data_IF_908262750705
#
_entry.id   IF_908262750705
#
_cell.length_a   1.000
_cell.length_b   1.000
_cell.length_c   1.000
_cell.angle_alpha   90.00
_cell.angle_beta   90.00
_cell.angle_gamma   90.00
#
_symmetry.space_group_name_H-M   'P 1'
#
loop_
_entity.id
_entity.type
_entity.pdbx_description
1 polymer ?
#
# COMPACT_ATOMS: atom_id res chain seq x y z
N UNK A 1 36.45 43.79 61.08
CA UNK A 1 36.82 42.61 59.76
C UNK A 1 35.69 41.81 59.21
N UNK A 2 35.85 42.57 57.82
CA UNK A 2 34.75 42.39 56.84
C UNK A 2 35.12 40.95 56.11
N UNK A 3 34.60 39.82 56.08
CA UNK A 3 35.27 38.67 55.08
C UNK A 3 33.80 39.04 53.96
N UNK A 4 34.65 39.14 52.27
CA UNK A 4 33.80 39.16 51.51
C UNK A 4 34.28 37.91 50.74
N UNK A 5 32.97 36.87 50.73
CA UNK A 5 32.92 36.27 49.64
C UNK A 5 32.70 36.57 48.25
N UNK A 6 33.18 36.19 47.15
CA UNK A 6 33.04 35.95 45.86
C UNK A 6 32.14 34.86 45.53
N UNK A 7 31.33 35.44 44.45
CA UNK A 7 30.29 34.32 43.68
C UNK A 7 31.53 34.15 42.56
N UNK A 8 31.72 33.02 42.17
CA UNK A 8 32.17 32.61 41.15
C UNK A 8 31.10 32.13 40.01
N UNK A 9 30.69 33.55 38.99
CA UNK A 9 29.78 33.02 38.12
C UNK A 9 30.14 31.88 37.16
N UNK A 10 29.71 31.34 37.07
CA UNK A 10 29.86 29.90 36.04
C UNK A 10 28.92 30.31 34.63
N UNK A 11 29.31 30.71 33.89
CA UNK A 11 28.98 30.94 32.85
C UNK A 11 28.97 29.71 31.46
N UNK A 12 27.77 29.14 31.58
CA UNK A 12 27.59 28.14 31.04
C UNK A 12 27.28 28.59 29.43
N UNK A 13 28.02 28.21 28.33
CA UNK A 13 27.75 28.45 27.19
C UNK A 13 26.66 27.55 26.44
N UNK A 14 26.05 28.06 25.74
CA UNK A 14 25.26 27.12 25.03
C UNK A 14 25.75 27.35 24.09
N UNK A 15 26.18 25.66 23.78
CA UNK A 15 26.70 25.66 21.94
C UNK A 15 25.44 25.64 21.33
N UNK A 16 25.19 25.95 20.12
CA UNK A 16 24.01 26.13 19.21
C UNK A 16 24.53 24.14 18.74
N UNK A 17 23.11 23.62 19.01
CA UNK A 17 23.28 22.18 18.63
C UNK A 17 22.60 21.85 17.41
N UNK A 18 22.95 22.02 16.25
CA UNK A 18 22.44 21.55 14.78
C UNK A 18 22.10 19.89 14.58
N UNK A 19 21.19 19.92 15.48
CA UNK A 19 20.94 18.27 15.49
C UNK A 19 20.09 17.95 14.58
N UNK A 20 19.50 18.63 13.55
CA UNK A 20 18.73 18.81 12.31
C UNK A 20 19.11 18.42 10.74
N UNK A 21 19.25 17.74 10.19
CA UNK A 21 19.86 17.47 9.22
C UNK A 21 17.95 17.81 8.30
N UNK A 22 18.29 18.60 7.19
CA UNK A 22 17.01 19.09 6.52
C UNK A 22 17.65 17.64 5.24
N UNK A 23 16.73 17.20 4.55
CA UNK A 23 16.99 15.85 3.83
C UNK A 23 16.11 16.35 2.67
N UNK A 24 15.86 16.63 1.37
CA UNK A 24 15.01 16.22 0.38
C UNK A 24 15.21 15.19 -0.52
N UNK A 25 14.01 14.44 -0.75
CA UNK A 25 13.95 13.35 -1.25
C UNK A 25 12.78 13.69 -2.28
N UNK A 26 13.13 13.57 -4.14
CA UNK A 26 12.44 13.96 -5.30
C UNK A 26 11.35 12.80 -5.22
N UNK A 27 10.11 13.23 -5.81
CA UNK A 27 9.43 11.80 -6.72
C UNK A 27 8.97 12.43 -7.86
N UNK A 28 10.12 13.00 -8.66
CA UNK A 28 9.93 13.88 -9.60
C UNK A 28 8.45 14.56 -10.32
N UNK A 29 8.29 15.65 -11.11
CA UNK A 29 7.66 16.23 -11.64
C UNK A 29 6.17 15.14 -11.54
N UNK A 30 5.38 15.66 -11.02
CA UNK A 30 4.09 15.16 -10.72
C UNK A 30 4.05 13.78 -10.11
N UNK A 31 5.20 13.39 -9.54
CA UNK A 31 5.05 12.24 -8.79
C UNK A 31 5.31 10.61 -9.40
N UNK A 32 6.36 11.23 -11.01
CA UNK A 32 6.39 10.50 -11.62
C UNK A 32 7.72 9.20 -11.42
N UNK A 33 8.34 9.00 -10.03
CA UNK A 33 9.00 8.19 -9.42
C UNK A 33 8.40 7.88 -8.09
N UNK A 34 8.42 6.42 -7.88
CA UNK A 34 8.69 6.66 -6.17
C UNK A 34 10.35 6.39 -5.61
N UNK A 35 10.53 6.50 -4.81
CA UNK A 35 11.74 6.71 -3.95
C UNK A 35 11.62 5.68 -2.69
N UNK A 36 12.72 5.09 -2.34
CA UNK A 36 12.76 4.38 -0.80
C UNK A 36 14.37 5.00 -0.60
N UNK A 37 13.65 5.20 0.68
CA UNK A 37 14.60 6.21 1.49
C UNK A 37 14.82 6.12 2.90
N UNK A 38 16.49 5.70 3.04
CA UNK A 38 16.90 5.01 4.59
C UNK A 38 17.54 6.41 5.74
N UNK A 39 16.99 6.17 6.78
CA UNK A 39 17.62 7.22 7.38
C UNK A 39 19.08 7.00 7.61
N UNK A 40 19.82 6.09 7.29
CA UNK A 40 21.24 5.50 7.64
C UNK A 40 21.84 5.91 6.10
N UNK A 41 21.26 5.64 5.10
CA UNK A 41 21.85 5.15 4.06
C UNK A 41 21.38 6.47 2.79
N UNK A 42 20.32 7.02 3.09
CA UNK A 42 19.56 7.94 1.99
C UNK A 42 18.68 7.41 1.15
N UNK A 43 18.74 8.10 -0.07
CA UNK A 43 17.51 7.39 -1.42
C UNK A 43 18.37 5.91 -1.78
N UNK A 44 17.82 4.84 -1.53
CA UNK A 44 18.72 3.13 -1.07
C UNK A 44 18.02 2.98 -2.80
N UNK A 45 16.99 2.95 -3.36
CA UNK A 45 16.10 2.73 -4.78
C UNK A 45 15.22 3.95 -5.18
N UNK A 46 14.87 3.62 -6.76
CA UNK A 46 14.34 4.20 -7.27
C UNK A 46 13.53 3.86 -8.13
N UNK A 47 12.31 3.76 -8.87
CA UNK A 47 11.68 3.15 -9.83
C UNK A 47 10.51 4.06 -10.21
N UNK A 48 10.40 3.98 -11.48
CA UNK A 48 9.20 4.40 -12.10
C UNK A 48 7.73 4.21 -11.42
N UNK A 49 7.43 5.08 -11.16
CA UNK A 49 5.81 4.97 -10.27
C UNK A 49 4.59 3.94 -11.43
N UNK A 50 4.89 3.59 -12.53
CA UNK A 50 4.21 3.03 -13.74
C UNK A 50 4.84 1.75 -13.07
N UNK A 51 6.03 1.57 -13.19
CA UNK A 51 6.52 -0.04 -12.81
C UNK A 51 6.16 -1.34 -12.58
N UNK A 52 4.85 -0.98 -12.03
CA UNK A 52 4.52 -1.89 -10.81
C UNK A 52 2.70 -2.23 -11.19
N UNK A 53 1.90 -3.33 -11.28
CA UNK A 53 0.85 -3.28 -11.32
C UNK A 53 -0.10 -4.02 -10.41
N UNK A 54 0.50 -5.02 -9.33
CA UNK A 54 -0.08 -5.00 -8.44
C UNK A 54 1.02 -5.50 -6.97
N UNK A 55 0.77 -4.97 -5.52
CA UNK A 55 1.63 -5.47 -4.73
C UNK A 55 1.22 -6.28 -3.81
N UNK A 56 1.72 -6.88 -2.81
CA UNK A 56 1.15 -7.94 -1.84
C UNK A 56 1.74 -7.31 -0.71
N UNK A 57 0.86 -7.53 0.11
CA UNK A 57 1.50 -7.81 1.52
C UNK A 57 1.11 -8.51 2.03
N UNK A 58 2.09 -9.51 3.12
CA UNK A 58 1.93 -10.94 3.97
C UNK A 58 2.44 -10.49 5.04
N UNK A 59 1.77 -10.19 6.20
CA UNK A 59 2.06 -9.61 7.49
C UNK A 59 0.97 -10.11 8.57
N UNK A 60 1.61 -11.05 9.35
CA UNK A 60 1.26 -11.84 10.41
C UNK A 60 0.00 -12.55 10.12
N UNK A 61 -1.22 -12.32 9.94
CA UNK A 61 -2.47 -12.60 9.62
C UNK A 61 -3.39 -11.69 8.42
N UNK A 62 -3.04 -10.65 7.85
CA UNK A 62 -2.77 -9.83 7.03
C UNK A 62 -2.49 -10.62 5.50
N UNK A 63 -3.15 -10.61 4.52
CA UNK A 63 -2.54 -10.95 3.05
C UNK A 63 -3.59 -10.08 2.04
N UNK A 64 -2.80 -8.77 2.21
CA UNK A 64 -3.66 -8.03 1.05
C UNK A 64 -2.63 -7.64 -0.37
N UNK A 65 -3.95 -7.67 -1.56
CA UNK A 65 -3.50 -7.50 -2.71
C UNK A 65 -4.05 -6.11 -3.73
N UNK A 66 -3.13 -5.41 -3.70
CA UNK A 66 -3.37 -4.18 -3.98
C UNK A 66 -3.01 -3.86 -5.18
N UNK A 67 -3.63 -2.67 -6.42
CA UNK A 67 -3.85 -2.36 -7.28
C UNK A 67 -2.98 -1.16 -7.82
N UNK A 68 -2.16 -0.49 -8.67
CA UNK A 68 -1.55 0.90 -8.51
C UNK A 68 -2.82 1.66 -9.63
N UNK A 69 -3.89 2.10 -8.76
CA UNK A 69 -5.05 3.00 -9.47
C UNK A 69 -4.13 4.03 -9.83
N UNK A 70 -3.14 4.58 -9.04
CA UNK A 70 -2.41 5.93 -9.45
C UNK A 70 -1.91 6.02 -10.91
N UNK A 71 -1.37 4.68 -11.44
CA UNK A 71 -1.31 4.88 -13.05
C UNK A 71 -2.34 4.46 -13.89
N UNK A 72 -3.46 5.01 -13.44
CA UNK A 72 -4.66 4.62 -14.29
C UNK A 72 -5.37 3.56 -14.14
N UNK A 73 -5.05 1.94 -13.79
CA UNK A 73 -5.28 1.16 -13.27
C UNK A 73 -6.93 1.01 -12.71
N UNK A 74 -7.76 0.04 -13.03
CA UNK A 74 -9.03 -0.09 -12.54
C UNK A 74 -9.74 -1.23 -12.45
N UNK A 75 -10.46 -1.56 -11.58
CA UNK A 75 -10.04 -3.04 -10.63
C UNK A 75 -12.05 -3.06 -9.88
N UNK A 76 -13.07 -4.34 -10.87
CA UNK A 76 -13.99 -4.59 -10.34
C UNK A 76 -13.68 -5.71 -10.52
N UNK A 77 -14.89 -6.13 -8.90
CA UNK A 77 -14.90 -7.41 -8.05
C UNK A 77 -16.52 -8.25 -8.98
N UNK A 78 -15.72 -8.77 -9.78
CA UNK A 78 -17.00 -9.44 -10.85
C UNK A 78 -17.94 -10.44 -9.83
N UNK A 79 -19.23 -10.43 -9.97
CA UNK A 79 -20.37 -10.98 -8.88
C UNK A 79 -20.63 -12.36 -9.81
N UNK A 80 -19.58 -13.50 -9.98
CA UNK A 80 -19.21 -14.64 -10.13
C UNK A 80 -18.55 -15.38 -9.42
N UNK A 81 -18.85 -16.52 -9.05
CA UNK A 81 -17.94 -17.76 -8.17
C UNK A 81 -16.53 -17.64 -9.10
N UNK A 82 -15.93 -18.46 -8.48
CA UNK A 82 -14.66 -18.62 -9.34
C UNK A 82 -14.55 -20.38 -10.34
N UNK A 83 -15.67 -21.31 -10.49
CA UNK A 83 -15.78 -22.16 -11.35
C UNK A 83 -16.53 -21.85 -12.54
N UNK A 84 -17.52 -20.52 -12.15
CA UNK A 84 -17.93 -19.31 -13.39
C UNK A 84 -16.99 -18.67 -14.38
N UNK A 85 -16.05 -19.44 -13.90
CA UNK A 85 -14.54 -18.28 -14.47
C UNK A 85 -14.74 -18.64 -16.25
N UNK A 86 -15.31 -19.27 -17.02
CA UNK A 86 -15.15 -19.45 -18.43
C UNK A 86 -16.54 -18.63 -19.15
N UNK A 87 -17.90 -18.56 -18.15
CA UNK A 87 -18.54 -17.81 -18.46
C UNK A 87 -18.50 -16.48 -18.06
N UNK A 88 -18.16 -15.86 -17.72
CA UNK A 88 -18.18 -14.62 -17.01
C UNK A 88 -18.06 -13.43 -18.21
N UNK A 89 -19.01 -12.83 -18.22
CA UNK A 89 -19.32 -11.59 -19.17
C UNK A 89 -19.16 -10.48 -18.55
N UNK A 90 -18.74 -9.45 -18.82
CA UNK A 90 -18.69 -8.09 -18.93
C UNK A 90 -19.36 -7.32 -19.13
N UNK A 91 -20.74 -7.95 -20.23
CA UNK A 91 -21.81 -7.26 -20.73
C UNK A 91 -22.35 -5.95 -19.64
N UNK A 92 -22.04 -4.70 -19.75
CA UNK A 92 -22.63 -3.94 -18.46
C UNK A 92 -22.38 -3.73 -17.61
N UNK A 93 -20.48 -4.14 -17.14
CA UNK A 93 -19.81 -4.32 -15.82
C UNK A 93 -19.86 -3.12 -15.29
N UNK A 94 -19.72 -1.92 -16.30
CA UNK A 94 -19.06 -0.18 -16.07
C UNK A 94 -20.32 0.21 -15.41
N UNK A 95 -21.56 -0.62 -15.53
CA UNK A 95 -22.57 -0.07 -14.72
C UNK A 95 -23.42 -0.53 -13.53
N UNK A 96 -22.89 -2.15 -13.19
CA UNK A 96 -23.35 -2.94 -12.53
C UNK A 96 -22.44 -2.96 -11.36
N UNK A 97 -21.11 -3.71 -11.65
CA UNK A 97 -19.84 -4.37 -10.76
C UNK A 97 -19.91 -3.05 -10.22
N UNK A 98 -18.86 -3.54 -8.39
CA UNK A 98 -18.70 -2.17 -7.62
C UNK A 98 -17.04 -2.50 -8.24
N UNK A 99 -16.77 -1.15 -8.48
CA UNK A 99 -15.18 -1.04 -8.51
C UNK A 99 -14.55 -0.87 -7.32
N UNK A 100 -13.52 -1.05 -6.98
CA UNK A 100 -12.93 -1.62 -5.42
C UNK A 100 -11.66 -0.68 -5.74
N UNK A 101 -11.42 -0.35 -4.96
CA UNK A 101 -9.68 0.46 -4.64
C UNK A 101 -9.29 0.29 -3.13
N UNK A 102 -7.47 0.25 -3.42
CA UNK A 102 -6.92 0.36 -1.90
C UNK A 102 -7.38 1.18 -1.28
N UNK A 103 -7.12 0.55 0.16
CA UNK A 103 -7.48 1.89 1.30
C UNK A 103 -6.34 2.47 1.19
N UNK A 104 -6.67 3.85 1.60
CA UNK A 104 -6.13 5.26 1.86
C UNK A 104 -5.26 5.38 3.57
N UNK A 105 -5.92 4.28 4.14
CA UNK A 105 -5.31 4.49 5.90
C UNK A 105 -4.45 2.97 6.18
N UNK A 106 -4.99 1.87 5.01
CA UNK A 106 -4.06 0.75 5.38
C UNK A 106 -3.45 0.35 4.52
N UNK A 107 -2.19 -0.32 4.77
CA UNK A 107 -1.99 -1.83 3.99
C UNK A 107 -2.48 -3.28 3.61
N UNK A 108 -3.01 -3.32 4.50
CA UNK A 108 -3.67 -4.67 4.85
C UNK A 108 -4.80 -4.76 4.07
N UNK A 109 -5.56 -3.50 3.61
CA UNK A 109 -6.64 -3.48 2.76
C UNK A 109 -6.27 -3.26 1.31
N UNK A 110 -6.03 -4.05 0.15
CA UNK A 110 -6.11 -4.12 -0.71
C UNK A 110 -7.04 -3.55 -1.43
N UNK A 111 -6.95 -3.72 -2.83
CA UNK A 111 -8.11 -2.95 -3.67
C UNK A 111 -9.11 -4.50 -3.76
N UNK A 112 -8.26 -5.86 -3.98
CA UNK A 112 -8.88 -6.87 -4.14
C UNK A 112 -9.45 -7.45 -2.57
N UNK A 113 -8.87 -6.81 -1.18
CA UNK A 113 -9.13 -7.20 -0.20
C UNK A 113 -10.83 -6.69 0.02
N UNK A 114 -11.74 -6.24 -0.71
CA UNK A 114 -12.98 -6.00 -0.95
C UNK A 114 -13.77 -6.50 -0.61
N UNK A 115 -14.73 -6.54 -0.15
CA UNK A 115 -16.12 -7.76 -0.15
C UNK A 115 -15.85 -8.66 1.03
N UNK A 116 -14.80 -8.29 2.09
CA UNK A 116 -14.93 -9.04 3.50
C UNK A 116 -16.17 -9.63 3.77
N UNK A 117 -16.52 -10.88 4.30
CA UNK A 117 -17.55 -11.46 4.74
C UNK A 117 -17.98 -11.24 6.74
N UNK A 118 -18.56 -12.18 7.08
CA UNK A 118 -18.41 -12.20 8.94
C UNK A 118 -17.22 -13.73 8.63
N UNK A 119 -16.82 -14.21 7.68
CA UNK A 119 -15.77 -15.09 8.27
C UNK A 119 -14.13 -14.65 8.69
N UNK A 120 -14.00 -14.66 9.57
CA UNK A 120 -12.58 -14.10 10.14
C UNK A 120 -11.19 -14.73 9.09
N UNK A 121 -11.07 -15.66 8.87
CA UNK A 121 -10.53 -16.03 7.95
C UNK A 121 -10.73 -15.82 6.05
N UNK A 122 -11.89 -14.59 5.68
CA UNK A 122 -11.64 -14.55 4.36
C UNK A 122 -10.64 -12.63 4.37
N UNK A 123 -10.43 -12.93 2.98
CA UNK A 123 -9.33 -11.75 2.92
C UNK A 123 -9.81 -11.11 1.15
N UNK A 124 -10.96 -11.27 1.33
CA UNK A 124 -11.70 -10.59 0.31
C UNK A 124 -11.38 -11.41 -0.85
N UNK A 125 -10.20 -11.53 -1.54
CA UNK A 125 -10.03 -12.50 -2.47
C UNK A 125 -9.52 -13.76 -2.40
N UNK A 126 -9.43 -14.66 -0.84
CA UNK A 126 -9.33 -15.67 -0.86
C UNK A 126 -9.85 -16.05 0.36
N UNK A 127 -10.30 -17.19 0.73
CA UNK A 127 -10.53 -17.59 2.03
C UNK A 127 -8.61 -18.63 2.56
N UNK A 128 -8.68 -18.26 4.00
CA UNK A 128 -7.71 -18.84 4.46
C UNK A 128 -7.87 -20.16 5.10
N UNK A 129 -7.32 -21.37 5.26
CA UNK A 129 -7.65 -22.39 5.60
C UNK A 129 -6.46 -22.93 6.98
N UNK A 130 -6.67 -22.92 8.29
CA UNK A 130 -6.33 -23.06 9.15
C UNK A 130 -5.39 -24.39 9.51
N UNK A 131 -5.97 -25.17 8.75
CA UNK A 131 -5.59 -27.20 8.72
C UNK A 131 -3.99 -26.84 7.99
N UNK A 132 -4.37 -26.45 6.39
CA UNK A 132 -3.35 -26.65 5.78
C UNK A 132 -2.70 -25.04 5.47
N UNK A 133 -2.71 -24.25 6.39
CA UNK A 133 -2.01 -22.84 6.18
C UNK A 133 -2.25 -22.07 4.70
N UNK A 134 -2.55 -22.69 3.91
CA UNK A 134 -3.12 -22.09 2.37
C UNK A 134 -4.13 -20.97 2.66
N UNK A 135 -3.81 -20.30 1.22
CA UNK A 135 -4.97 -19.09 1.20
C UNK A 135 -5.63 -19.59 -0.27
N UNK A 136 -6.72 -20.00 -0.77
CA UNK A 136 -7.38 -20.28 -1.94
C UNK A 136 -8.28 -19.50 -2.33
N UNK A 137 -7.97 -18.73 -3.14
CA UNK A 137 -8.83 -17.87 -4.34
C UNK A 137 -10.33 -18.49 -4.57
N UNK A 138 -11.31 -17.67 -4.03
CA UNK A 138 -12.60 -17.90 -3.86
C UNK A 138 -13.65 -16.47 -5.10
N UNK A 139 -12.88 -15.71 -4.77
CA UNK A 139 -13.08 -14.04 -5.75
C UNK A 139 -12.83 -13.91 -7.42
N UNK A 140 -13.69 -13.70 -7.79
CA UNK A 140 -12.97 -12.91 -9.84
C UNK A 140 -13.37 -11.53 -9.75
N UNK A 141 -11.64 -10.91 -10.57
CA UNK A 141 -11.57 -9.74 -10.67
C UNK A 141 -11.74 -9.64 -12.05
N UNK A 142 -12.16 -8.52 -12.49
CA UNK A 142 -11.83 -8.09 -13.92
C UNK A 142 -11.03 -6.33 -13.82
N UNK A 143 -10.12 -5.90 -13.79
CA UNK A 143 -9.16 -5.41 -13.97
C UNK A 143 -9.18 -4.56 -15.61
N UNK A 144 -9.03 -3.55 -15.65
CA UNK A 144 -8.66 -2.19 -17.20
C UNK A 144 -7.14 -1.92 -16.25
N UNK A 145 -6.30 -2.37 -17.40
CA UNK A 145 -5.13 -1.82 -17.53
C UNK A 145 -4.99 -0.08 -18.04
N UNK A 146 -3.30 0.10 -17.55
CA UNK A 146 -3.13 1.53 -17.54
C UNK A 146 -3.43 1.92 -19.25
N UNK A 147 -2.61 1.07 -20.11
CA UNK A 147 -3.35 1.01 -21.47
C UNK A 147 -4.58 0.89 -22.34
N UNK A 148 -5.50 0.51 -21.27
CA UNK A 148 -6.67 0.33 -21.68
C UNK A 148 -7.89 -0.93 -22.28
N UNK A 149 -6.40 -1.58 -22.02
CA UNK A 149 -6.78 -3.61 -22.42
C UNK A 149 -7.68 -3.90 -20.64
N UNK A 150 -8.02 -5.11 -20.79
CA UNK A 150 -8.74 -5.61 -20.16
C UNK A 150 -8.12 -7.00 -19.33
N UNK A 151 -8.38 -7.14 -17.94
CA UNK A 151 -7.50 -8.54 -17.45
C UNK A 151 -8.77 -9.32 -17.15
N UNK A 152 -8.64 -10.80 -16.93
CA UNK A 152 -9.42 -11.31 -15.53
C UNK A 152 -8.94 -12.12 -14.66
N UNK A 153 -8.74 -11.63 -13.25
CA UNK A 153 -7.75 -12.03 -11.94
C UNK A 153 -8.96 -13.35 -11.21
N UNK A 154 -8.21 -13.74 -11.09
CA UNK A 154 -8.40 -15.12 -10.16
C UNK A 154 -7.56 -16.05 -9.16
#
# INVERSE_FOLDING_TARGET
MIRTLTPVLLLALALPATAQNTVTVSTAAGNAEQVWYSLQNGEVATAALADWDLAFEIAGFTASIRVNTQKGMRVFKAPYAVQDWASLDTTGMLATWKEVHDSDTSWSHGALNDGLTSNEFDLGWGVYNQVTHIVAGDSVFVLQLANGDWKKLR
#
